data_IF_364996134867
#
_entry.id   IF_364996134867
#
_cell.length_a   1.000
_cell.length_b   1.000
_cell.length_c   1.000
_cell.angle_alpha   90.00
_cell.angle_beta   90.00
_cell.angle_gamma   90.00
#
_symmetry.space_group_name_H-M   'P 1'
#
loop_
_entity.id
_entity.type
_entity.pdbx_description
1 polymer ?
#
# COMPACT_ATOMS: atom_id res chain seq x y z
N UNK A 1 6.74 17.15 -40.09
CA UNK A 1 5.57 17.08 -40.22
C UNK A 1 4.74 16.38 -39.31
N UNK A 2 4.05 17.88 -38.57
CA UNK A 2 3.29 17.31 -38.00
C UNK A 2 2.00 16.00 -37.89
N UNK A 3 2.00 15.13 -37.68
CA UNK A 3 0.80 14.25 -37.46
C UNK A 3 -0.63 15.20 -37.62
N UNK A 4 -1.44 15.24 -38.74
CA UNK A 4 -2.71 15.96 -38.48
C UNK A 4 -3.63 14.62 -37.86
N UNK A 5 -4.27 14.96 -36.95
CA UNK A 5 -5.05 14.07 -35.99
C UNK A 5 -6.20 13.97 -37.25
N UNK A 6 -6.51 12.44 -37.61
CA UNK A 6 -7.58 11.71 -38.68
C UNK A 6 -8.51 11.91 -38.03
N UNK A 7 -9.41 12.55 -38.58
CA UNK A 7 -10.72 12.37 -38.14
C UNK A 7 -11.42 11.90 -39.04
N UNK A 8 -12.36 10.72 -38.99
CA UNK A 8 -13.32 10.44 -39.54
C UNK A 8 -14.84 11.33 -40.12
N UNK A 9 -15.16 11.37 -41.38
CA UNK A 9 -15.86 12.11 -42.13
C UNK A 9 -17.57 12.29 -41.36
N UNK A 10 -17.79 11.62 -40.90
CA UNK A 10 -19.21 11.12 -39.74
C UNK A 10 -19.03 12.00 -38.01
N UNK A 11 -17.78 11.94 -37.61
CA UNK A 11 -16.99 12.32 -36.82
C UNK A 11 -16.84 13.92 -37.34
N UNK A 12 -16.44 14.32 -37.81
CA UNK A 12 -16.83 16.09 -38.83
C UNK A 12 -17.91 16.66 -38.32
N UNK A 13 -18.74 15.96 -38.69
CA UNK A 13 -20.44 16.15 -39.04
C UNK A 13 -20.70 16.21 -37.78
N UNK A 14 -20.51 15.47 -37.13
CA UNK A 14 -21.06 15.66 -35.59
C UNK A 14 -20.61 17.08 -35.13
N UNK A 15 -19.08 17.07 -35.12
CA UNK A 15 -19.12 17.53 -34.17
C UNK A 15 -19.14 18.94 -34.94
N UNK A 16 -19.40 19.33 -36.06
CA UNK A 16 -19.74 20.61 -36.63
C UNK A 16 -20.95 21.44 -36.34
N UNK A 17 -21.75 19.94 -36.12
CA UNK A 17 -23.29 20.23 -35.86
C UNK A 17 -23.37 20.81 -34.08
N UNK A 18 -22.21 20.10 -33.30
CA UNK A 18 -22.15 20.50 -31.97
C UNK A 18 -21.87 22.20 -31.74
N UNK A 19 -20.72 22.48 -32.71
CA UNK A 19 -20.22 23.73 -32.97
C UNK A 19 -21.31 24.86 -33.23
N UNK A 20 -22.28 24.57 -34.19
CA UNK A 20 -22.84 25.09 -34.76
C UNK A 20 -24.05 25.66 -33.86
N UNK A 21 -24.67 24.72 -32.65
CA UNK A 21 -25.62 24.56 -32.11
C UNK A 21 -25.05 25.71 -30.93
N UNK A 22 -23.69 24.95 -30.28
CA UNK A 22 -23.33 26.03 -28.76
C UNK A 22 -22.46 27.17 -29.10
N UNK A 23 -22.27 27.06 -30.64
CA UNK A 23 -21.07 28.42 -30.75
C UNK A 23 -20.15 28.79 -29.71
N UNK A 24 -19.18 27.84 -29.92
CA UNK A 24 -18.41 28.44 -27.96
C UNK A 24 -17.25 29.58 -28.59
N UNK A 25 -17.17 30.10 -27.83
CA UNK A 25 -15.75 31.52 -28.22
C UNK A 25 -14.87 30.89 -28.07
N UNK A 26 -14.48 30.39 -26.69
CA UNK A 26 -12.96 30.53 -26.07
C UNK A 26 -12.91 28.98 -25.38
N UNK A 27 -12.02 28.53 -24.72
CA UNK A 27 -11.89 27.13 -24.45
C UNK A 27 -12.74 26.76 -23.39
N UNK A 28 -13.14 27.74 -22.47
CA UNK A 28 -14.51 27.43 -21.64
C UNK A 28 -15.86 27.44 -21.87
N UNK A 29 -16.50 28.20 -22.44
CA UNK A 29 -17.34 28.14 -23.04
C UNK A 29 -17.76 26.35 -24.02
N UNK A 30 -15.92 25.77 -24.64
CA UNK A 30 -16.17 24.40 -25.01
C UNK A 30 -16.17 23.58 -23.85
N UNK A 31 -15.91 24.04 -22.70
CA UNK A 31 -15.82 23.16 -21.54
C UNK A 31 -17.38 23.04 -20.62
N UNK A 32 -18.06 24.30 -20.68
CA UNK A 32 -19.50 24.31 -20.81
C UNK A 32 -20.68 23.27 -21.60
N UNK A 33 -20.11 23.50 -22.66
CA UNK A 33 -20.93 22.72 -24.17
C UNK A 33 -20.51 21.43 -23.52
N UNK A 34 -19.20 20.68 -22.85
CA UNK A 34 -19.63 19.00 -22.85
C UNK A 34 -19.79 18.93 -21.41
N UNK A 35 -20.01 20.07 -20.49
CA UNK A 35 -20.98 19.81 -19.33
C UNK A 35 -22.53 19.41 -19.71
N UNK A 36 -22.68 20.52 -20.61
CA UNK A 36 -24.04 20.18 -20.93
C UNK A 36 -24.64 19.19 -21.45
N UNK A 37 -23.85 18.65 -22.88
CA UNK A 37 -24.06 17.28 -23.40
C UNK A 37 -23.75 15.88 -22.67
N UNK A 38 -23.03 15.90 -21.59
CA UNK A 38 -23.03 15.18 -20.61
C UNK A 38 -24.29 14.84 -19.77
N UNK A 39 -24.81 16.22 -19.31
CA UNK A 39 -26.25 16.04 -18.84
C UNK A 39 -27.48 15.84 -19.47
N UNK A 40 -27.52 15.91 -20.29
CA UNK A 40 -28.33 15.55 -21.48
C UNK A 40 -28.08 13.94 -21.96
N UNK A 41 -27.17 13.74 -22.14
CA UNK A 41 -26.49 12.39 -22.49
C UNK A 41 -27.52 11.72 -20.82
N UNK A 42 -27.33 11.88 -19.99
CA UNK A 42 -27.52 11.14 -18.66
C UNK A 42 -28.99 11.50 -18.60
N UNK A 43 -29.66 12.29 -19.18
CA UNK A 43 -31.21 12.42 -19.04
C UNK A 43 -31.96 11.49 -19.78
N UNK A 44 -31.21 11.47 -21.23
CA UNK A 44 -31.90 10.70 -22.30
C UNK A 44 -31.67 9.21 -21.83
N UNK A 45 -30.68 9.26 -21.17
CA UNK A 45 -30.71 7.55 -20.74
C UNK A 45 -31.34 7.13 -19.69
N UNK A 46 -31.25 7.66 -18.65
CA UNK A 46 -32.56 7.79 -17.00
C UNK A 46 -34.18 7.69 -18.28
N UNK A 47 -34.44 8.54 -18.96
CA UNK A 47 -35.53 8.42 -19.72
C UNK A 47 -35.41 7.35 -20.37
N UNK A 48 -34.63 6.70 -21.00
CA UNK A 48 -34.58 5.34 -21.97
C UNK A 48 -35.04 4.00 -20.73
N UNK A 49 -34.12 4.10 -19.66
CA UNK A 49 -34.58 3.03 -18.30
C UNK A 49 -35.75 3.38 -18.17
N UNK A 50 -36.51 4.36 -17.63
CA UNK A 50 -38.08 4.67 -17.47
C UNK A 50 -39.11 3.83 -18.14
N UNK A 51 -38.77 4.51 -19.80
CA UNK A 51 -39.53 3.18 -21.08
C UNK A 51 -39.17 2.45 -21.25
N UNK A 52 -38.25 1.57 -20.61
CA UNK A 52 -37.93 0.65 -20.57
C UNK A 52 -38.68 -0.34 -19.29
N UNK A 53 -38.56 0.25 -18.04
CA UNK A 53 -38.98 -0.19 -17.04
C UNK A 53 -41.01 0.11 -16.98
N UNK A 54 -41.65 0.68 -17.40
CA UNK A 54 -42.66 0.85 -17.74
C UNK A 54 -43.37 0.31 -18.50
N UNK A 55 -42.35 0.30 -20.04
CA UNK A 55 -42.74 -0.84 -21.00
C UNK A 55 -43.46 0.27 -22.37
N UNK A 56 -43.64 1.38 -22.24
CA UNK A 56 -44.15 1.99 -22.89
C UNK A 56 -43.62 3.87 -23.00
N UNK A 57 -43.97 4.30 -23.71
CA UNK A 57 -43.10 5.47 -23.98
C UNK A 57 -43.86 6.80 -23.59
N UNK A 58 -42.90 7.87 -23.23
CA UNK A 58 -43.86 9.34 -22.53
C UNK A 58 -44.47 9.32 -23.32
N UNK A 59 -45.93 9.89 -23.15
CA UNK A 59 -47.37 9.89 -23.61
C UNK A 59 -48.48 9.21 -24.62
N UNK A 60 -47.40 7.79 -24.46
CA UNK A 60 -47.97 6.20 -25.35
C UNK A 60 -48.80 5.73 -24.43
N UNK A 61 -49.79 6.37 -23.84
CA UNK A 61 -51.22 5.73 -23.20
C UNK A 61 -51.62 4.48 -23.95
N UNK A 62 -51.84 3.90 -25.15
CA UNK A 62 -52.47 3.12 -25.44
C UNK A 62 -51.85 1.72 -25.85
N UNK A 63 -50.12 1.65 -25.61
CA UNK A 63 -49.52 0.74 -25.46
C UNK A 63 -48.87 0.52 -24.04
N UNK A 64 -49.62 0.53 -23.54
CA UNK A 64 -49.35 0.52 -21.77
C UNK A 64 -49.82 -0.81 -21.56
N UNK A 65 -49.04 -2.03 -20.90
CA UNK A 65 -48.77 -3.12 -20.44
C UNK A 65 -49.24 -3.61 -19.16
N UNK A 66 -48.60 -2.10 -18.28
CA UNK A 66 -48.09 -1.88 -16.97
C UNK A 66 -49.56 -1.08 -15.96
N UNK A 67 -49.63 -1.37 -14.61
CA UNK A 67 -50.66 -0.87 -14.02
C UNK A 67 -49.72 0.40 -13.23
N UNK A 68 -48.44 0.64 -13.54
CA UNK A 68 -48.02 2.09 -13.10
C UNK A 68 -47.62 2.73 -14.45
N UNK A 69 -47.48 4.08 -13.44
CA UNK A 69 -47.35 5.26 -14.72
C UNK A 69 -46.57 6.21 -14.09
N UNK A 70 -45.74 7.22 -15.54
CA UNK A 70 -44.97 8.34 -15.10
C UNK A 70 -45.58 9.06 -14.03
N UNK A 71 -44.74 9.73 -13.02
CA UNK A 71 -45.22 10.86 -12.08
C UNK A 71 -44.37 11.81 -12.09
N UNK A 72 -44.01 12.70 -12.75
CA UNK A 72 -42.89 13.77 -13.23
C UNK A 72 -41.75 13.26 -13.01
N UNK A 73 -40.72 14.31 -12.48
CA UNK A 73 -39.43 14.24 -11.73
C UNK A 73 -38.98 14.36 -11.12
N UNK A 74 -37.85 14.30 -10.41
CA UNK A 74 -37.52 14.84 -8.91
C UNK A 74 -35.70 15.25 -9.29
N UNK A 75 -35.49 16.16 -8.93
CA UNK A 75 -34.37 17.28 -9.26
C UNK A 75 -33.04 16.50 -8.54
N UNK A 76 -32.20 16.40 -8.93
CA UNK A 76 -30.91 15.68 -8.51
C UNK A 76 -29.68 16.56 -9.18
N UNK A 77 -28.84 16.94 -8.27
CA UNK A 77 -27.41 17.40 -8.51
C UNK A 77 -26.79 16.49 -8.51
N UNK A 78 -25.79 16.16 -9.69
CA UNK A 78 -24.56 15.20 -9.75
C UNK A 78 -23.45 16.10 -9.66
N UNK A 79 -22.35 15.67 -9.24
CA UNK A 79 -20.68 15.97 -9.02
C UNK A 79 -20.18 15.03 -9.97
N UNK A 80 -19.74 15.54 -11.31
CA UNK A 80 -19.23 15.08 -12.25
C UNK A 80 -17.90 15.53 -12.59
N UNK A 81 -16.77 14.99 -13.50
CA UNK A 81 -15.54 15.58 -13.52
C UNK A 81 -15.93 16.67 -14.51
N UNK A 82 -16.56 17.37 -15.07
CA UNK A 82 -16.77 18.63 -15.27
C UNK A 82 -17.48 19.51 -14.48
N UNK A 83 -17.32 19.46 -13.29
CA UNK A 83 -18.37 19.94 -12.33
C UNK A 83 -19.75 18.96 -12.22
N UNK A 84 -20.60 20.14 -11.27
CA UNK A 84 -22.10 19.68 -10.88
C UNK A 84 -22.80 20.05 -11.98
N UNK A 85 -23.66 19.19 -12.52
CA UNK A 85 -24.99 18.37 -13.39
C UNK A 85 -25.73 18.69 -12.59
N UNK A 86 -27.07 19.47 -12.49
CA UNK A 86 -28.57 19.25 -12.72
C UNK A 86 -29.44 18.13 -13.14
N UNK A 87 -29.82 17.04 -12.82
CA UNK A 87 -30.51 15.77 -13.54
C UNK A 87 -31.88 16.17 -13.33
N UNK A 88 -33.07 15.67 -13.82
CA UNK A 88 -34.14 15.86 -13.79
C UNK A 88 -35.12 14.30 -13.71
N UNK A 89 -34.45 13.53 -12.20
CA UNK A 89 -35.03 11.93 -12.67
C UNK A 89 -36.32 12.03 -12.66
N UNK A 90 -36.71 10.37 -13.86
CA UNK A 90 -38.24 10.34 -13.99
C UNK A 90 -38.19 9.64 -12.78
N UNK A 91 -39.74 9.87 -12.81
CA UNK A 91 -40.42 9.04 -11.49
C UNK A 91 -41.41 8.27 -12.08
N UNK A 92 -41.96 6.79 -11.26
CA UNK A 92 -43.13 6.09 -11.08
C UNK A 92 -44.15 6.42 -10.78
N UNK A 93 -45.27 6.29 -10.49
CA UNK A 93 -46.27 6.39 -9.75
C UNK A 93 -46.19 5.23 -8.25
N UNK A 94 -45.69 4.37 -8.11
CA UNK A 94 -45.64 3.31 -7.38
C UNK A 94 -44.13 3.64 -6.21
N UNK A 95 -43.36 3.76 -7.26
CA UNK A 95 -41.99 4.45 -6.70
C UNK A 95 -40.79 3.12 -6.81
N UNK A 96 -41.03 2.04 -7.70
CA UNK A 96 -40.92 1.10 -7.85
C UNK A 96 -39.39 1.33 -8.56
N UNK A 97 -39.55 2.18 -9.59
CA UNK A 97 -38.39 2.55 -10.87
C UNK A 97 -36.84 2.96 -9.69
N UNK A 98 -35.83 1.82 -10.22
CA UNK A 98 -34.64 1.97 -9.68
C UNK A 98 -33.64 2.28 -10.83
N UNK A 99 -32.86 3.35 -11.02
CA UNK A 99 -32.28 3.64 -11.87
C UNK A 99 -30.91 2.98 -11.40
N UNK A 100 -30.61 2.69 -12.88
CA UNK A 100 -29.39 1.72 -12.55
C UNK A 100 -27.84 2.96 -13.04
N UNK A 101 -28.03 3.73 -14.11
CA UNK A 101 -26.83 4.73 -14.59
C UNK A 101 -26.82 6.18 -13.50
N UNK A 102 -27.47 6.37 -12.55
CA UNK A 102 -27.44 7.29 -11.55
C UNK A 102 -28.09 6.28 -10.61
N UNK A 103 -27.60 5.81 -9.51
CA UNK A 103 -28.48 5.25 -8.28
C UNK A 103 -29.50 6.26 -7.33
N UNK A 104 -30.05 5.80 -6.85
CA UNK A 104 -31.09 6.57 -6.04
C UNK A 104 -29.69 6.81 -5.11
N UNK A 105 -30.15 7.91 -4.41
CA UNK A 105 -29.15 8.89 -3.43
C UNK A 105 -27.72 9.24 -3.90
N UNK A 106 -27.42 8.33 -5.26
CA UNK A 106 -25.91 8.73 -5.83
C UNK A 106 -26.04 9.78 -6.19
N UNK A 107 -24.81 10.77 -5.41
CA UNK A 107 -24.92 12.37 -6.28
C UNK A 107 -23.11 12.39 -6.65
N UNK A 108 -21.88 11.39 -6.64
CA UNK A 108 -21.27 11.39 -7.34
C UNK A 108 -20.74 10.35 -8.81
N UNK A 109 -20.67 10.98 -10.06
CA UNK A 109 -20.35 10.20 -10.94
C UNK A 109 -18.97 10.64 -11.56
N UNK A 110 -18.04 11.04 -10.85
CA UNK A 110 -17.57 11.59 -11.47
C UNK A 110 -15.52 10.99 -11.38
N UNK A 111 -16.12 9.72 -10.54
CA UNK A 111 -14.71 8.85 -10.56
C UNK A 111 -13.88 9.24 -9.49
N UNK A 112 -14.04 10.56 -8.70
CA UNK A 112 -13.16 11.79 -8.05
C UNK A 112 -12.71 10.53 -6.73
N UNK A 113 -13.74 9.46 -6.45
CA UNK A 113 -13.44 8.70 -5.15
C UNK A 113 -12.21 8.34 -5.71
N UNK A 114 -11.99 7.25 -6.15
CA UNK A 114 -10.71 6.99 -7.03
C UNK A 114 -8.94 8.17 -7.23
N UNK A 115 -9.52 8.97 -7.48
CA UNK A 115 -8.14 10.10 -7.14
C UNK A 115 -8.40 11.16 -5.66
N UNK A 116 -9.30 10.79 -4.99
CA UNK A 116 -9.14 11.04 -3.72
C UNK A 116 -7.86 9.97 -2.96
N UNK A 117 -8.56 8.50 -3.36
CA UNK A 117 -8.10 7.67 -2.63
C UNK A 117 -6.29 7.48 -3.17
N UNK A 118 -5.96 8.08 -4.54
CA UNK A 118 -5.02 8.04 -5.06
C UNK A 118 -3.59 9.77 -4.70
N UNK A 119 -3.99 10.41 -3.99
CA UNK A 119 -4.18 11.74 -3.40
C UNK A 119 -3.57 11.26 -2.38
N UNK A 120 -4.65 10.98 -1.01
CA UNK A 120 -4.48 10.44 0.00
C UNK A 120 -3.35 9.68 0.35
N UNK A 121 -3.07 8.40 -0.41
CA UNK A 121 -2.04 7.39 -0.76
C UNK A 121 -0.72 8.13 -1.34
N UNK A 122 -1.16 9.21 -2.06
CA UNK A 122 0.58 9.61 -2.10
C UNK A 122 0.69 10.72 -0.97
N UNK A 123 0.25 10.73 0.26
CA UNK A 123 0.46 11.54 1.67
C UNK A 123 -0.07 13.07 1.59
N UNK A 124 -1.39 13.09 0.64
CA UNK A 124 -1.84 14.42 0.78
C UNK A 124 -2.99 14.71 1.95
N UNK A 125 -2.80 15.57 2.69
CA UNK A 125 -4.09 15.65 4.14
C UNK A 125 -5.33 16.23 3.36
N UNK A 126 -6.55 15.62 4.36
CA UNK A 126 -7.71 15.93 3.60
C UNK A 126 -7.83 16.89 3.16
N UNK A 127 -7.40 18.21 3.92
CA UNK A 127 -7.36 19.62 4.21
C UNK A 127 -7.06 20.01 2.19
N UNK A 128 -5.68 19.60 1.92
CA UNK A 128 -4.94 19.39 0.97
C UNK A 128 -5.80 18.84 -0.40
N UNK A 129 -6.30 17.62 -0.35
CA UNK A 129 -7.17 17.15 -1.35
C UNK A 129 -8.45 18.08 -1.67
N UNK A 130 -9.43 18.30 -0.18
CA UNK A 130 -10.17 19.53 -0.59
C UNK A 130 -9.67 20.89 -1.11
N UNK A 131 -8.82 21.09 -0.89
CA UNK A 131 -8.55 22.76 -1.60
C UNK A 131 -8.24 22.09 -3.08
N UNK A 132 -7.45 20.78 -3.20
CA UNK A 132 -7.04 20.85 -4.42
C UNK A 132 -8.24 20.09 -5.74
N UNK A 133 -8.90 19.52 -5.12
CA UNK A 133 -10.67 19.07 -5.62
C UNK A 133 -11.63 20.69 -6.21
N UNK A 134 -11.48 21.65 -5.25
CA UNK A 134 -12.15 23.08 -5.49
C UNK A 134 -11.35 23.54 -6.38
N UNK A 135 -9.91 23.77 -6.14
CA UNK A 135 -9.10 24.51 -7.42
C UNK A 135 -9.15 23.93 -8.90
N UNK A 136 -9.14 22.82 -9.04
CA UNK A 136 -8.71 22.11 -10.38
C UNK A 136 -10.17 21.86 -10.84
N UNK A 137 -10.74 20.51 -10.18
CA UNK A 137 -11.96 20.30 -10.84
C UNK A 137 -13.39 21.55 -10.46
N UNK A 138 -13.43 22.68 -9.59
CA UNK A 138 -14.65 23.31 -8.97
C UNK A 138 -15.05 22.55 -7.89
N UNK A 139 -15.12 21.49 -6.93
CA UNK A 139 -15.36 20.41 -6.53
C UNK A 139 -15.59 21.08 -5.05
N UNK A 140 -16.43 21.20 -4.51
CA UNK A 140 -16.26 21.71 -2.98
C UNK A 140 -17.04 20.78 -2.27
N UNK A 141 -15.54 19.73 -1.83
CA UNK A 141 -15.66 18.77 -1.39
C UNK A 141 -14.98 19.21 0.37
N UNK A 142 -15.89 18.79 1.54
CA UNK A 142 -15.24 19.12 2.49
C UNK A 142 -13.97 18.08 3.39
N UNK A 143 -13.45 18.13 4.11
CA UNK A 143 -12.12 17.19 4.57
C UNK A 143 -13.34 16.37 5.26
N UNK A 144 -14.36 16.16 5.75
CA UNK A 144 -14.68 14.96 6.54
C UNK A 144 -15.54 14.03 5.58
N UNK A 145 -16.13 14.72 4.47
CA UNK A 145 -16.41 14.20 2.78
C UNK A 145 -15.52 12.95 2.41
N UNK A 146 -13.78 14.11 2.62
CA UNK A 146 -13.07 12.81 1.71
C UNK A 146 -12.56 11.87 3.06
N UNK A 147 -12.90 12.12 4.14
CA UNK A 147 -12.44 10.94 5.27
C UNK A 147 -13.42 9.92 4.79
N UNK A 148 -14.80 10.24 5.30
CA UNK A 148 -16.01 9.28 4.45
C UNK A 148 -15.66 8.34 2.98
N UNK A 149 -15.19 9.10 2.22
CA UNK A 149 -14.63 8.54 1.26
C UNK A 149 -13.55 7.53 1.04
N UNK A 150 -12.08 7.50 2.01
CA UNK A 150 -11.31 6.94 2.87
C UNK A 150 -11.54 5.94 3.41
N UNK A 151 -12.75 6.17 4.13
CA UNK A 151 -12.76 5.29 5.04
C UNK A 151 -13.41 4.17 4.15
N UNK A 152 -14.10 4.09 3.19
CA UNK A 152 -14.26 2.87 2.25
C UNK A 152 -13.36 1.65 1.80
N UNK A 153 -12.08 1.78 2.31
CA UNK A 153 -11.40 1.08 2.05
C UNK A 153 -10.63 0.71 3.32
N UNK A 154 -11.71 0.55 4.62
CA UNK A 154 -11.01 0.05 5.89
C UNK A 154 -11.97 -1.47 5.90
N UNK A 155 -13.04 -2.06 5.47
CA UNK A 155 -12.86 -3.34 5.29
C UNK A 155 -12.05 -4.04 4.05
N UNK A 156 -12.11 -3.62 3.03
CA UNK A 156 -11.13 -4.07 1.72
C UNK A 156 -9.33 -4.06 2.32
N UNK A 157 -8.99 -3.46 3.45
CA UNK A 157 -7.50 -3.78 4.34
C UNK A 157 -7.68 -4.31 5.09
N UNK A 158 -8.95 -4.77 6.13
CA UNK A 158 -8.85 -5.75 6.81
C UNK A 158 -9.13 -7.23 5.99
N UNK A 159 -10.13 -7.24 5.23
CA UNK A 159 -9.97 -8.36 4.38
C UNK A 159 -8.74 -8.71 4.04
N UNK A 160 -7.65 -7.64 3.44
CA UNK A 160 -6.06 -7.84 2.80
C UNK A 160 -5.46 -8.26 3.78
N UNK A 161 -5.41 -7.95 5.24
CA UNK A 161 -5.23 -8.38 6.44
C UNK A 161 -5.18 -9.91 6.70
N UNK A 162 -6.04 -10.31 6.52
CA UNK A 162 -6.93 -11.59 6.46
C UNK A 162 -6.28 -12.66 5.39
N UNK A 163 -6.43 -12.48 4.90
CA UNK A 163 -6.09 -12.91 3.49
C UNK A 163 -5.30 -14.01 3.33
N UNK A 164 -5.91 -15.56 3.23
CA UNK A 164 -4.57 -16.88 3.26
C UNK A 164 -3.23 -16.43 2.59
N UNK A 165 -2.22 -16.74 3.13
CA UNK A 165 -0.65 -16.93 2.61
C UNK A 165 -0.17 -17.93 2.44
N UNK A 166 1.23 -17.75 1.67
CA UNK A 166 1.58 -19.16 1.24
C UNK A 166 2.30 -19.55 2.23
N UNK A 167 2.22 -21.07 1.70
CA UNK A 167 2.61 -21.96 2.96
C UNK A 167 3.83 -22.01 3.34
N UNK A 168 5.24 -21.69 2.37
CA UNK A 168 6.34 -21.12 2.86
C UNK A 168 7.23 -20.19 2.04
N UNK A 169 8.01 -19.49 2.86
CA UNK A 169 8.55 -18.53 2.41
C UNK A 169 10.30 -18.69 2.50
N UNK A 170 10.68 -18.28 1.95
CA UNK A 170 12.44 -18.04 1.65
C UNK A 170 12.75 -17.58 2.69
N UNK A 171 12.59 -16.29 2.47
CA UNK A 171 12.84 -15.46 4.03
C UNK A 171 11.88 -14.60 4.25
N UNK A 172 11.36 -13.92 5.68
CA UNK A 172 10.86 -13.18 5.85
C UNK A 172 11.56 -11.83 6.66
N UNK A 173 11.70 -10.85 6.56
CA UNK A 173 12.03 -9.73 7.05
C UNK A 173 10.77 -9.05 7.93
N UNK A 174 11.21 -9.03 9.20
CA UNK A 174 10.35 -8.09 10.31
C UNK A 174 11.01 -6.87 10.88
N UNK A 175 10.08 -6.03 10.56
CA UNK A 175 10.66 -4.53 11.36
C UNK A 175 9.37 -3.99 11.95
N UNK A 176 10.12 -2.84 12.79
CA UNK A 176 8.86 -2.15 13.71
C UNK A 176 9.11 -0.38 13.27
N UNK A 177 8.04 0.65 12.88
CA UNK A 177 7.89 1.72 12.46
C UNK A 177 7.28 2.26 13.54
N UNK A 178 7.73 3.50 14.34
CA UNK A 178 6.94 4.58 15.20
C UNK A 178 5.93 5.30 14.74
N UNK A 179 5.09 5.95 15.42
CA UNK A 179 3.91 6.81 14.70
C UNK A 179 3.31 6.94 15.80
N UNK A 180 2.91 8.53 16.11
CA UNK A 180 2.37 8.97 17.30
C UNK A 180 0.55 8.74 16.44
N UNK A 181 -0.33 7.93 17.72
CA UNK A 181 -1.51 8.61 17.29
C UNK A 181 -2.11 8.96 18.69
N UNK A 182 -3.36 9.24 18.32
CA UNK A 182 -4.24 9.57 19.92
C UNK A 182 -5.13 8.80 20.70
N UNK A 183 -5.17 8.39 21.95
CA UNK A 183 -5.22 7.40 22.32
C UNK A 183 -5.81 8.15 23.76
N UNK A 184 -7.32 8.19 24.15
CA UNK A 184 -7.70 8.73 25.40
C UNK A 184 -7.41 10.08 25.86
N UNK A 185 -7.46 10.77 24.23
CA UNK A 185 -7.09 12.45 24.36
C UNK A 185 -6.03 12.77 24.78
N UNK A 186 -4.79 11.70 24.51
CA UNK A 186 -3.19 12.09 24.79
C UNK A 186 -2.70 11.10 23.47
N UNK A 187 -1.78 11.80 23.02
CA UNK A 187 -0.44 11.62 21.99
C UNK A 187 0.47 10.55 22.62
N UNK A 188 -0.25 8.84 22.13
CA UNK A 188 0.69 7.84 22.50
C UNK A 188 1.40 7.53 21.14
N UNK A 189 3.21 7.24 21.52
CA UNK A 189 4.01 6.27 20.92
C UNK A 189 3.45 4.87 19.84
N UNK A 190 2.96 4.40 19.02
CA UNK A 190 2.63 3.43 18.84
C UNK A 190 3.61 2.93 17.74
N UNK A 191 4.39 1.20 18.08
CA UNK A 191 4.69 0.75 16.99
C UNK A 191 3.75 0.09 16.12
N UNK A 192 4.06 0.40 14.64
CA UNK A 192 3.41 -0.13 13.32
C UNK A 192 4.77 -1.71 12.87
N UNK A 193 4.35 -2.59 13.18
CA UNK A 193 4.98 -4.34 12.99
C UNK A 193 4.83 -4.11 11.55
N UNK A 194 5.76 -4.49 10.76
CA UNK A 194 5.60 -4.96 9.15
C UNK A 194 6.50 -6.47 9.14
N UNK A 195 5.59 -7.15 8.40
CA UNK A 195 6.18 -8.05 8.01
C UNK A 195 6.35 -8.34 6.39
N UNK A 196 7.78 -8.61 5.65
CA UNK A 196 7.57 -8.52 4.24
C UNK A 196 8.19 -10.08 4.10
N UNK A 197 7.93 -10.78 3.44
CA UNK A 197 8.70 -12.13 2.75
C UNK A 197 8.71 -12.05 1.69
N UNK A 198 9.71 -13.06 0.85
CA UNK A 198 10.04 -13.48 -0.11
C UNK A 198 9.38 -14.63 -0.53
N UNK A 199 8.72 -15.30 -1.22
CA UNK A 199 8.03 -16.55 -1.43
C UNK A 199 8.97 -17.05 -2.48
N UNK A 200 8.84 -18.76 -2.31
CA UNK A 200 9.56 -19.97 -3.28
C UNK A 200 10.10 -19.34 -4.73
N UNK A 201 8.89 -18.67 -5.26
CA UNK A 201 8.84 -17.96 -6.72
C UNK A 201 9.64 -17.31 -6.62
N UNK A 202 10.30 -16.25 -5.76
CA UNK A 202 11.24 -15.14 -5.83
C UNK A 202 10.33 -13.84 -5.58
N UNK A 203 8.91 -13.51 -5.85
CA UNK A 203 8.32 -12.63 -5.68
C UNK A 203 8.21 -12.22 -4.09
N UNK A 204 8.27 -10.69 -4.13
CA UNK A 204 7.72 -9.65 -2.61
C UNK A 204 6.83 -9.68 -1.94
N UNK A 205 6.54 -9.59 -1.28
CA UNK A 205 4.86 -9.20 -0.51
C UNK A 205 5.16 -9.49 0.66
N UNK A 206 4.52 -7.92 1.02
CA UNK A 206 3.92 -7.65 2.94
C UNK A 206 3.01 -8.37 3.21
N UNK A 207 3.52 -9.44 4.09
CA UNK A 207 2.59 -10.51 4.94
C UNK A 207 1.19 -9.59 5.65
N UNK A 208 1.69 -9.05 6.24
CA UNK A 208 1.02 -7.57 7.36
C UNK A 208 1.63 -6.96 7.70
N UNK A 209 0.52 -5.91 8.35
CA UNK A 209 1.06 -4.74 8.78
C UNK A 209 0.13 -4.74 9.98
N UNK A 210 0.83 -4.57 11.51
CA UNK A 210 -0.23 -4.23 12.83
C UNK A 210 0.48 -3.49 14.09
N UNK A 211 -0.42 -2.82 13.99
CA UNK A 211 -0.96 -1.39 14.77
C UNK A 211 -0.50 -2.17 16.28
N UNK A 212 0.48 -1.91 17.24
CA UNK A 212 0.34 -2.23 18.64
C UNK A 212 1.06 -1.25 19.56
N UNK A 213 0.58 -1.17 20.92
CA UNK A 213 1.67 -0.77 21.70
C UNK A 213 3.03 -0.42 21.87
N UNK A 214 3.16 -1.38 22.87
CA UNK A 214 4.62 -1.57 22.61
C UNK A 214 5.32 -2.49 22.17
N UNK A 215 6.56 -2.80 21.50
CA UNK A 215 7.51 -3.26 21.38
C UNK A 215 7.99 -4.50 22.40
N UNK A 216 7.32 -5.64 22.11
CA UNK A 216 7.76 -6.61 23.12
C UNK A 216 7.54 -8.18 22.14
N UNK A 217 8.14 -9.24 22.66
CA UNK A 217 8.61 -10.53 22.27
C UNK A 217 6.79 -11.28 22.19
N UNK A 218 6.39 -10.86 23.17
CA UNK A 218 4.85 -10.92 23.30
C UNK A 218 3.81 -10.82 22.02
N UNK A 219 3.98 -9.40 21.83
CA UNK A 219 2.97 -8.93 21.26
C UNK A 219 3.62 -10.24 19.36
N UNK A 220 4.94 -9.71 19.14
CA UNK A 220 5.35 -10.40 18.05
C UNK A 220 5.06 -12.01 17.60
N UNK A 221 5.29 -12.66 19.33
CA UNK A 221 4.09 -14.24 19.26
C UNK A 221 3.24 -14.31 18.53
N UNK A 222 1.98 -13.03 18.92
CA UNK A 222 0.76 -12.65 18.20
C UNK A 222 0.61 -12.75 16.75
N UNK A 223 1.63 -12.12 16.35
CA UNK A 223 1.85 -11.56 15.06
C UNK A 223 2.19 -13.16 14.24
N UNK A 224 2.91 -13.48 14.43
CA UNK A 224 3.49 -15.20 14.08
C UNK A 224 2.60 -16.09 14.21
N UNK A 225 1.95 -16.29 15.17
CA UNK A 225 0.56 -16.89 15.30
C UNK A 225 -0.20 -16.61 14.55
N UNK A 226 -0.74 -15.10 14.27
CA UNK A 226 -1.82 -14.96 13.14
C UNK A 226 -1.01 -15.31 11.59
N UNK A 227 0.38 -15.18 11.20
CA UNK A 227 0.98 -15.71 10.09
C UNK A 227 0.64 -16.91 9.74
N UNK A 228 0.96 -17.98 11.11
CA UNK A 228 0.71 -19.02 11.18
C UNK A 228 -0.59 -19.52 10.78
N UNK A 229 -1.72 -19.23 11.38
CA UNK A 229 -3.07 -19.36 10.82
C UNK A 229 -3.87 -19.26 10.13
N UNK A 230 -2.63 -17.85 9.10
CA UNK A 230 -3.38 -17.63 7.30
C UNK A 230 -2.50 -18.46 6.51
N UNK A 231 -1.86 -19.28 7.23
CA UNK A 231 -1.40 -20.59 6.35
C UNK A 231 0.10 -20.93 6.06
N UNK A 232 0.82 -20.16 6.81
CA UNK A 232 2.09 -20.44 6.67
C UNK A 232 2.57 -20.82 7.69
N UNK A 233 3.21 -22.89 6.97
CA UNK A 233 3.64 -23.65 7.91
C UNK A 233 5.50 -23.32 7.88
N UNK A 234 6.25 -22.93 7.01
CA UNK A 234 7.63 -22.88 6.94
C UNK A 234 7.89 -21.83 6.98
N UNK A 235 9.29 -21.25 7.29
CA UNK A 235 10.03 -20.35 7.07
C UNK A 235 11.63 -20.57 6.90
N UNK A 236 12.25 -20.49 6.20
CA UNK A 236 13.35 -21.28 5.87
C UNK A 236 14.35 -20.04 6.85
N UNK A 237 14.65 -18.77 6.47
CA UNK A 237 15.77 -17.41 7.08
C UNK A 237 14.32 -16.48 7.78
N UNK A 238 14.57 -15.99 8.36
CA UNK A 238 14.03 -14.39 9.02
C UNK A 238 14.61 -14.07 9.92
N UNK A 239 15.12 -12.41 8.95
CA UNK A 239 15.61 -11.48 9.55
C UNK A 239 15.24 -10.51 10.21
N UNK A 240 15.75 -10.12 11.49
CA UNK A 240 14.90 -9.63 12.35
C UNK A 240 15.98 -8.66 13.28
N UNK A 241 15.14 -7.76 13.84
CA UNK A 241 15.60 -7.02 14.67
C UNK A 241 16.40 -7.51 16.19
N UNK A 242 17.40 -6.98 16.80
CA UNK A 242 17.64 -7.70 18.14
C UNK A 242 16.92 -7.31 19.23
N UNK A 243 15.68 -7.42 19.31
CA UNK A 243 14.62 -6.97 20.55
C UNK A 243 14.70 -8.44 21.25
N UNK A 244 14.61 -8.46 22.57
CA UNK A 244 14.97 -9.08 23.16
C UNK A 244 13.75 -10.00 23.47
N UNK A 245 13.81 -11.66 23.63
CA UNK A 245 12.75 -12.51 23.57
C UNK A 245 12.01 -12.74 22.14
N UNK A 246 12.67 -12.12 20.93
CA UNK A 246 12.03 -12.18 19.77
C UNK A 246 12.23 -13.61 19.36
N UNK A 247 13.34 -14.38 19.18
CA UNK A 247 14.17 -15.31 19.07
C UNK A 247 13.49 -16.50 19.48
N UNK A 248 13.37 -16.45 20.76
CA UNK A 248 12.11 -17.44 21.38
C UNK A 248 10.49 -17.48 21.02
N UNK A 249 10.12 -16.30 20.18
CA UNK A 249 9.13 -16.01 19.66
C UNK A 249 8.94 -16.98 18.65
N UNK A 250 10.11 -16.68 17.73
CA UNK A 250 10.16 -17.46 16.47
C UNK A 250 9.90 -18.72 16.28
N UNK A 251 11.12 -19.04 17.02
CA UNK A 251 11.02 -20.81 17.74
C UNK A 251 9.65 -21.62 17.76
N UNK A 252 9.33 -20.59 19.06
CA UNK A 252 8.33 -21.07 19.84
C UNK A 252 6.94 -21.37 18.46
N UNK A 253 7.18 -20.59 17.69
CA UNK A 253 6.05 -20.85 16.25
C UNK A 253 6.37 -21.35 15.10
N UNK A 254 8.02 -20.96 14.66
CA UNK A 254 8.46 -21.76 13.81
C UNK A 254 9.80 -22.31 13.53
N UNK A 255 9.92 -23.45 14.93
CA UNK A 255 11.07 -24.17 15.11
C UNK A 255 12.09 -24.46 14.32
N UNK A 256 11.56 -24.37 12.70
CA UNK A 256 12.74 -24.71 12.13
C UNK A 256 13.45 -23.70 11.36
N UNK A 257 13.03 -22.39 11.80
CA UNK A 257 13.42 -21.07 11.10
C UNK A 257 14.95 -20.94 11.60
N UNK A 258 15.85 -20.70 10.28
CA UNK A 258 16.88 -19.73 10.68
C UNK A 258 17.05 -18.84 11.25
N UNK A 259 17.43 -18.44 12.37
CA UNK A 259 17.66 -16.53 12.79
C UNK A 259 19.03 -15.94 11.93
N UNK A 260 18.06 -14.16 11.53
CA UNK A 260 19.33 -13.55 11.55
C UNK A 260 19.42 -12.37 11.76
N UNK A 261 20.41 -12.06 12.66
CA UNK A 261 20.14 -10.61 13.13
C UNK A 261 20.36 -10.29 12.05
N UNK A 262 19.77 -8.28 11.96
CA UNK A 262 20.04 -7.29 10.73
C UNK A 262 21.29 -7.20 10.70
N UNK A 263 22.05 -7.04 10.00
CA UNK A 263 23.56 -6.22 9.55
C UNK A 263 22.79 -4.72 10.25
N UNK A 264 22.29 -4.67 9.59
CA UNK A 264 21.84 -2.79 8.97
C UNK A 264 21.64 -2.41 10.26
N UNK A 265 20.53 -3.10 10.90
CA UNK A 265 19.97 -2.40 12.71
C UNK A 265 21.05 -2.42 13.24
N UNK A 266 22.11 -3.18 13.24
CA UNK A 266 23.38 -3.64 14.26
C UNK A 266 24.41 -2.42 13.73
N UNK A 267 24.83 -2.36 12.52
CA UNK A 267 25.79 -1.22 11.95
C UNK A 267 24.85 -0.01 12.76
N UNK A 268 23.48 0.27 12.70
CA UNK A 268 23.04 1.61 13.20
C UNK A 268 22.78 1.72 14.41
N UNK A 269 23.23 0.88 15.29
CA UNK A 269 22.99 0.73 16.53
C UNK A 269 24.50 1.18 17.12
N UNK A 270 25.21 0.75 17.03
CA UNK A 270 26.38 0.35 16.99
C UNK A 270 27.30 1.98 16.59
N UNK A 271 26.80 2.96 15.75
CA UNK A 271 27.21 4.11 15.35
C UNK A 271 26.64 5.28 16.34
N UNK A 272 25.93 5.12 16.82
CA UNK A 272 25.03 5.75 17.89
C UNK A 272 25.66 6.66 19.24
N UNK A 273 26.54 5.44 19.55
CA UNK A 273 27.99 5.75 20.49
C UNK A 273 28.98 6.23 19.61
N UNK A 274 29.33 6.66 18.70
CA UNK A 274 30.44 7.05 17.87
C UNK A 274 30.23 8.36 17.14
N UNK A 275 31.22 9.05 17.77
CA UNK A 275 31.47 10.06 17.75
C UNK A 275 31.59 10.88 16.58
N UNK A 276 30.92 11.80 15.96
CA UNK A 276 31.09 12.35 14.17
C UNK A 276 32.35 12.21 13.64
N UNK A 277 33.30 12.72 14.50
CA UNK A 277 35.08 12.66 14.28
C UNK A 277 35.10 11.13 13.50
N UNK A 278 34.63 10.14 14.18
CA UNK A 278 35.76 9.01 14.47
C UNK A 278 34.82 8.03 13.30
N UNK A 279 33.21 8.54 13.41
CA UNK A 279 32.38 7.94 12.52
C UNK A 279 32.91 6.80 11.23
N UNK A 280 33.46 8.06 9.86
CA UNK A 280 34.07 7.51 9.61
C UNK A 280 34.97 6.66 8.93
N UNK A 281 35.98 6.75 9.98
CA UNK A 281 37.25 5.80 10.26
C UNK A 281 36.79 4.20 10.68
N UNK A 282 36.01 4.46 12.06
CA UNK A 282 35.20 3.25 12.43
C UNK A 282 34.21 2.86 11.37
N UNK A 283 33.61 3.23 10.84
CA UNK A 283 33.26 2.54 9.63
C UNK A 283 33.16 1.69 8.38
N UNK A 284 34.58 2.48 8.37
CA UNK A 284 35.79 1.49 7.33
C UNK A 284 36.56 0.10 7.79
N UNK A 285 36.43 0.49 9.05
CA UNK A 285 37.17 -0.94 10.03
C UNK A 285 36.03 -1.76 9.99
N UNK A 286 34.66 -1.46 10.21
CA UNK A 286 34.02 -2.29 10.65
C UNK A 286 33.16 -2.41 9.37
N UNK A 287 33.43 -2.23 8.29
CA UNK A 287 33.18 -3.05 6.55
C UNK A 287 34.04 -4.68 6.24
N UNK A 288 35.01 -3.78 7.47
CA UNK A 288 35.90 -5.47 7.24
C UNK A 288 35.37 -6.77 7.71
N UNK A 289 34.54 -6.35 8.73
CA UNK A 289 33.65 -7.38 9.50
C UNK A 289 32.84 -8.35 8.80
N UNK A 290 31.61 -6.67 8.28
CA UNK A 290 30.08 -7.52 7.45
C UNK A 290 30.39 -7.74 6.18
N UNK A 291 31.46 -7.67 5.72
CA UNK A 291 32.02 -7.66 4.05
C UNK A 291 32.97 -8.91 4.05
N UNK A 292 33.64 -9.80 4.95
CA UNK A 292 34.59 -10.42 4.89
C UNK A 292 33.85 -11.86 4.23
N UNK A 293 34.25 -12.79 3.70
CA UNK A 293 34.24 -13.84 2.92
C UNK A 293 33.84 -14.98 3.64
N UNK A 294 34.66 -15.05 4.87
CA UNK A 294 34.51 -16.55 5.95
C UNK A 294 33.81 -15.67 7.05
N UNK A 295 33.77 -16.31 8.11
CA UNK A 295 33.42 -15.96 9.50
C UNK A 295 35.07 -16.05 10.38
N UNK A 296 35.31 -16.51 9.99
CA UNK A 296 36.67 -16.58 10.38
C UNK A 296 37.59 -15.49 10.38
N UNK A 297 37.52 -14.66 9.30
CA UNK A 297 37.93 -13.61 8.69
C UNK A 297 37.14 -12.38 8.98
N UNK A 298 35.69 -12.67 9.24
CA UNK A 298 35.33 -11.66 9.74
C UNK A 298 35.34 -11.38 11.36
N UNK A 299 35.79 -12.45 11.90
CA UNK A 299 36.07 -12.98 13.63
C UNK A 299 37.89 -12.10 13.72
N UNK A 300 38.51 -12.34 13.05
CA UNK A 300 39.92 -11.69 12.80
C UNK A 300 39.64 -10.41 12.77
N UNK A 301 38.64 -9.72 11.58
CA UNK A 301 38.57 -8.30 11.43
C UNK A 301 37.41 -7.76 12.62
N UNK A 302 37.42 -8.16 13.34
CA UNK A 302 36.45 -7.79 14.43
C UNK A 302 37.23 -7.64 15.71
N UNK A 303 38.27 -8.35 15.85
CA UNK A 303 39.40 -8.33 16.72
C UNK A 303 40.07 -7.35 16.77
N UNK A 304 40.68 -6.94 15.60
CA UNK A 304 41.35 -5.67 15.22
C UNK A 304 40.43 -4.35 15.30
N UNK A 305 39.07 -4.74 14.62
CA UNK A 305 38.21 -3.45 15.03
C UNK A 305 38.10 -3.65 16.85
N UNK A 306 38.29 -4.33 17.19
CA UNK A 306 38.25 -4.18 19.10
C UNK A 306 39.54 -3.50 19.84
N UNK A 307 40.69 -3.94 18.98
CA UNK A 307 42.12 -3.29 19.63
C UNK A 307 41.95 -1.61 19.04
N UNK A 308 41.67 -1.57 17.75
CA UNK A 308 41.67 0.04 17.33
C UNK A 308 40.43 0.93 18.22
N UNK A 309 39.01 0.42 18.72
CA UNK A 309 38.35 1.21 19.23
C UNK A 309 37.15 0.68 20.77
N UNK A 310 38.17 -0.60 20.73
CA UNK A 310 37.20 -1.42 21.61
C UNK A 310 37.59 0.13 23.18
N UNK A 311 38.51 -0.02 23.34
CA UNK A 311 39.19 1.49 24.20
C UNK A 311 38.57 2.75 24.92
N UNK A 312 37.85 3.09 22.86
CA UNK A 312 37.09 4.72 23.29
C UNK A 312 35.37 4.04 23.20
N UNK A 313 35.31 3.09 22.41
CA UNK A 313 34.12 2.96 22.51
C UNK A 313 33.21 1.29 23.00
N UNK A 314 33.59 0.92 24.09
CA UNK A 314 33.36 -0.80 24.61
C UNK A 314 31.96 -1.13 24.25
N UNK A 315 30.98 -0.19 24.67
CA UNK A 315 29.53 -0.71 24.30
C UNK A 315 29.65 -1.03 22.56
N UNK A 316 29.43 -0.26 21.91
CA UNK A 316 29.94 -0.82 20.35
C UNK A 316 30.34 -2.30 20.26
N UNK A 317 31.56 -2.63 20.23
CA UNK A 317 32.08 -3.96 19.80
C UNK A 317 31.52 -4.76 20.74
N UNK A 318 31.10 -4.30 22.50
CA UNK A 318 30.46 -5.33 22.84
C UNK A 318 29.08 -5.76 22.86
N UNK A 319 28.52 -4.96 21.72
CA UNK A 319 27.06 -5.56 21.32
C UNK A 319 27.19 -6.22 19.97
N UNK A 320 28.41 -6.29 19.27
CA UNK A 320 28.95 -7.22 18.28
C UNK A 320 29.44 -8.42 18.72
N UNK A 321 29.83 -8.79 19.75
CA UNK A 321 30.26 -9.62 20.36
C UNK A 321 29.25 -10.43 20.90
N UNK A 322 28.08 -9.82 21.64
CA UNK A 322 27.49 -10.36 22.26
C UNK A 322 26.12 -11.07 21.14
N UNK A 323 26.10 -10.53 20.22
CA UNK A 323 25.43 -10.50 19.23
C UNK A 323 25.62 -11.62 17.88
N UNK A 324 27.21 -11.69 18.42
CA UNK A 324 27.87 -12.54 16.81
C UNK A 324 27.00 -13.91 16.60
N UNK A 325 26.47 -14.77 17.31
CA UNK A 325 26.05 -16.04 17.04
C UNK A 325 24.97 -16.00 16.03
N UNK A 326 23.90 -14.78 16.24
CA UNK A 326 23.21 -14.33 15.22
C UNK A 326 23.60 -13.42 14.28
N UNK A 327 24.70 -12.56 14.24
CA UNK A 327 24.70 -12.19 12.94
C UNK A 327 25.95 -12.62 12.42
N UNK A 328 26.42 -13.91 12.93
CA UNK A 328 27.27 -14.71 11.82
C UNK A 328 26.27 -15.38 10.94
N UNK A 329 25.55 -15.64 11.49
CA UNK A 329 24.38 -16.66 10.99
C UNK A 329 24.04 -17.06 8.98
N UNK A 330 24.42 -16.05 8.63
CA UNK A 330 24.66 -15.29 7.09
C UNK A 330 25.81 -16.50 6.47
N UNK A 331 26.92 -16.40 7.53
CA UNK A 331 28.58 -17.35 6.83
C UNK A 331 28.29 -18.37 6.47
N UNK A 332 27.12 -18.97 7.08
CA UNK A 332 26.38 -20.39 6.89
C UNK A 332 26.32 -20.86 5.33
N UNK A 333 25.89 -19.90 4.50
CA UNK A 333 24.78 -19.89 3.62
C UNK A 333 26.06 -19.44 2.01
N UNK A 334 25.62 -20.05 0.91
CA UNK A 334 26.35 -19.44 -0.14
C UNK A 334 26.11 -18.00 -0.41
N UNK A 335 26.97 -17.53 -1.52
CA UNK A 335 26.92 -15.89 -1.36
C UNK A 335 25.78 -15.36 -2.67
N UNK A 336 25.09 -16.16 -2.91
CA UNK A 336 23.29 -15.98 -3.49
C UNK A 336 22.49 -16.08 -2.42
N UNK A 337 22.55 -16.66 -1.20
CA UNK A 337 21.50 -16.58 -0.31
C UNK A 337 21.70 -15.46 0.49
N UNK A 338 23.34 -15.20 0.76
CA UNK A 338 23.97 -14.30 1.51
C UNK A 338 23.26 -12.86 0.63
N UNK A 339 23.48 -12.80 -0.41
CA UNK A 339 23.16 -11.33 -1.11
C UNK A 339 21.58 -10.96 -0.94
N UNK A 340 20.64 -12.27 -0.64
CA UNK A 340 19.11 -12.32 -0.30
C UNK A 340 19.39 -11.68 0.93
N UNK A 341 19.85 -11.88 2.42
CA UNK A 341 19.76 -11.44 3.40
C UNK A 341 20.00 -9.89 3.82
N UNK A 342 21.68 -9.55 3.13
CA UNK A 342 22.18 -8.19 3.24
C UNK A 342 21.33 -7.22 2.22
N UNK A 343 20.34 -7.26 1.57
CA UNK A 343 19.96 -6.88 0.61
C UNK A 343 18.19 -6.03 1.31
N UNK A 344 18.78 -6.11 2.92
CA UNK A 344 17.29 -5.47 3.72
C UNK A 344 17.20 -4.06 3.34
N UNK A 345 17.26 -3.75 2.62
CA UNK A 345 17.15 -2.36 1.31
C UNK A 345 15.27 -2.44 0.97
N UNK A 346 15.13 -4.04 0.91
CA UNK A 346 13.78 -3.99 0.64
C UNK A 346 12.71 -3.45 2.02
N UNK A 347 13.02 -3.92 3.15
CA UNK A 347 12.11 -3.34 4.29
C UNK A 347 12.83 -2.15 4.56
N UNK A 348 14.15 -1.94 4.45
CA UNK A 348 14.19 -0.05 4.73
C UNK A 348 13.66 0.93 3.68
N UNK A 349 13.69 0.41 2.53
CA UNK A 349 12.68 1.23 1.32
C UNK A 349 11.33 1.38 1.53
N UNK A 350 11.02 0.19 2.00
CA UNK A 350 9.33 0.35 2.00
C UNK A 350 9.03 1.33 3.32
N UNK A 351 9.75 1.02 4.37
CA UNK A 351 9.87 1.84 5.77
C UNK A 351 9.84 3.41 5.55
N UNK A 352 11.21 3.58 4.69
CA UNK A 352 11.09 5.29 4.02
C UNK A 352 10.15 5.32 3.36
N UNK A 353 9.36 4.58 2.45
CA UNK A 353 8.32 5.44 1.67
C UNK A 353 7.13 5.47 2.65
N UNK A 354 6.88 4.20 3.51
CA UNK A 354 5.69 4.73 4.78
C UNK A 354 6.16 5.96 4.99
N UNK A 355 6.95 6.08 5.64
CA UNK A 355 7.70 7.68 6.84
C UNK A 355 7.90 9.01 5.86
N UNK A 356 7.98 8.38 4.12
CA UNK A 356 7.67 9.74 3.41
C UNK A 356 5.89 10.18 3.29
N UNK A 357 5.50 9.17 2.98
CA UNK A 357 3.99 9.84 2.83
C UNK A 357 3.22 9.92 3.97
N UNK A 358 3.48 9.29 5.24
CA UNK A 358 3.26 9.69 6.14
C UNK A 358 3.97 11.06 6.74
N UNK A 359 5.01 11.83 6.60
CA UNK A 359 5.44 12.84 7.08
C UNK A 359 4.48 14.34 7.11
N UNK A 360 3.91 14.14 6.21
CA UNK A 360 2.44 15.41 6.58
C UNK A 360 1.65 15.42 7.42
N UNK A 361 1.37 14.24 8.19
CA UNK A 361 0.58 13.82 9.26
C UNK A 361 1.58 13.19 11.10
N UNK A 362 1.53 14.59 11.39
CA UNK A 362 2.22 14.44 12.60
C UNK A 362 1.71 13.43 13.13
N UNK A 363 -0.13 13.22 13.68
CA UNK A 363 -0.88 12.51 15.11
C UNK A 363 -1.54 11.79 14.00
N UNK A 364 -1.80 10.96 13.60
CA UNK A 364 -2.60 10.12 13.52
C UNK A 364 -4.30 10.12 14.66
N UNK A 365 -5.45 10.29 14.52
CA UNK A 365 -6.54 10.64 15.32
C UNK A 365 -7.14 9.29 15.76
N UNK A 366 -7.06 8.18 15.13
CA UNK A 366 -6.78 6.81 15.67
C UNK A 366 -5.85 5.56 15.03
N UNK A 367 -6.51 4.16 15.53
CA UNK A 367 -5.53 3.40 14.33
C UNK A 367 -5.77 2.76 13.18
N UNK A 368 -6.95 2.95 13.27
CA UNK A 368 -7.95 2.68 12.08
C UNK A 368 -7.36 3.56 11.31
N UNK A 369 -7.01 5.10 11.15
CA UNK A 369 -6.68 6.35 10.11
C UNK A 369 -5.67 5.82 9.87
N UNK A 370 -4.45 5.68 11.25
CA UNK A 370 -3.21 4.98 10.78
C UNK A 370 -3.07 4.12 9.92
N UNK A 371 -3.76 2.64 9.98
CA UNK A 371 -3.50 1.63 9.13
C UNK A 371 -4.29 2.12 7.51
N UNK A 372 -5.56 2.92 7.76
CA UNK A 372 -5.77 3.17 6.26
C UNK A 372 -4.63 3.76 5.62
N UNK A 373 -4.04 4.92 5.73
CA UNK A 373 -2.64 5.24 4.98
C UNK A 373 -1.75 4.46 4.70
N UNK A 374 -1.04 3.72 5.81
CA UNK A 374 -0.41 2.08 5.59
C UNK A 374 -0.89 1.52 4.30
N UNK A 375 -2.08 1.21 4.29
CA UNK A 375 -2.31 0.22 3.30
C UNK A 375 -2.44 0.65 2.31
N UNK A 376 -3.11 1.45 2.16
CA UNK A 376 -3.08 2.69 0.91
C UNK A 376 -1.49 3.11 0.45
N UNK A 377 -0.81 3.78 1.03
CA UNK A 377 0.74 3.49 0.80
C UNK A 377 1.20 2.10 0.42
N UNK A 378 1.39 1.10 1.22
CA UNK A 378 1.51 -0.06 0.99
C UNK A 378 1.09 -0.88 -0.38
N UNK A 379 -0.11 -0.46 -0.98
CA UNK A 379 -0.47 -0.69 -2.20
C UNK A 379 0.31 -0.37 -3.62
N UNK A 380 0.33 1.44 -2.67
CA UNK A 380 0.86 1.97 -3.91
C UNK A 380 2.66 1.40 -4.61
N UNK A 381 3.12 1.29 -3.54
CA UNK A 381 4.72 0.74 -3.47
C UNK A 381 5.04 -0.89 -4.15
N UNK A 382 4.02 -1.69 -3.58
CA UNK A 382 3.62 -3.06 -4.35
C UNK A 382 3.55 -3.27 -5.60
N UNK A 383 2.64 -2.18 -5.89
CA UNK A 383 2.27 -1.80 -7.71
C UNK A 383 3.87 -1.99 -8.79
N UNK A 384 5.21 -1.53 -7.63
CA UNK A 384 6.53 -1.26 -8.65
C UNK A 384 7.07 -2.83 -8.29
N UNK A 385 6.88 -3.68 -7.42
CA UNK A 385 7.24 -5.22 -7.34
C UNK A 385 6.79 -6.09 -8.18
N UNK A 386 7.15 -5.42 -9.02
CA UNK A 386 6.93 -6.42 -10.73
C UNK A 386 8.09 -7.22 -11.02
N UNK A 387 8.29 -8.27 -10.59
CA UNK A 387 8.92 -9.23 -11.04
C UNK A 387 9.88 -10.52 -10.47
N UNK A 388 10.76 -11.00 -10.48
CA UNK A 388 11.45 -11.62 -9.64
C UNK A 388 12.54 -11.21 -9.06
N UNK A 389 13.53 -11.44 -7.40
CA UNK A 389 14.49 -10.99 -7.54
C UNK A 389 16.11 -11.73 -8.15
N UNK A 390 17.03 -10.72 -8.38
CA UNK A 390 18.02 -10.92 -9.26
C UNK A 390 18.46 -12.37 -8.95
N UNK A 391 18.75 -13.16 -10.41
CA UNK A 391 19.12 -14.16 -10.72
C UNK A 391 18.23 -15.35 -9.15
N UNK A 392 17.35 -15.25 -9.41
CA UNK A 392 16.51 -15.88 -8.37
C UNK A 392 16.46 -17.75 -8.91
N UNK A 393 16.72 -18.10 -9.97
CA UNK A 393 16.75 -19.32 -9.97
C UNK A 393 18.21 -19.86 -9.52
N UNK A 394 19.32 -19.43 -9.38
CA UNK A 394 20.37 -20.06 -8.93
C UNK A 394 20.08 -19.55 -7.16
N UNK A 395 19.63 -18.72 -6.53
CA UNK A 395 19.60 -18.66 -5.27
C UNK A 395 18.03 -19.78 -4.59
N UNK A 396 17.49 -20.26 -5.50
CA UNK A 396 16.32 -21.28 -4.88
C UNK A 396 17.06 -22.37 -5.33
N UNK A 397 18.26 -22.98 -6.24
CA UNK A 397 18.88 -23.78 -6.47
C UNK A 397 19.58 -24.49 -5.17
N UNK A 398 20.02 -22.87 -4.43
CA UNK A 398 20.96 -22.94 -3.00
C UNK A 398 20.31 -23.55 -2.43
N UNK A 399 18.95 -22.79 -2.16
CA UNK A 399 18.08 -22.76 -1.12
C UNK A 399 17.21 -24.31 -1.10
N UNK A 400 17.14 -24.81 -1.98
CA UNK A 400 16.85 -26.27 -2.19
C UNK A 400 18.10 -27.02 -1.64
N UNK A 401 19.21 -26.95 -2.37
CA UNK A 401 20.16 -27.72 -1.63
C UNK A 401 20.39 -27.76 0.29
N UNK A 402 20.49 -26.31 0.37
CA UNK A 402 20.48 -26.17 1.57
C UNK A 402 19.45 -26.65 2.72
N UNK A 403 18.27 -26.23 2.51
CA UNK A 403 17.34 -26.97 3.19
C UNK A 403 16.31 -27.65 2.99
N UNK A 404 17.13 -28.52 2.09
CA UNK A 404 16.88 -30.15 1.34
C UNK A 404 15.68 -30.47 1.45
N UNK A 405 15.02 -31.35 2.36
CA UNK A 405 13.60 -32.17 2.55
C UNK A 405 12.40 -30.75 3.03
N UNK A 406 13.02 -29.45 3.19
CA UNK A 406 11.83 -28.41 4.21
C UNK A 406 11.38 -28.13 2.67
N UNK A 407 11.78 -28.03 1.37
CA UNK A 407 11.58 -27.12 0.22
C UNK A 407 10.72 -28.68 -0.94
N UNK A 408 9.93 -28.85 -1.16
CA UNK A 408 9.20 -30.18 -2.13
C UNK A 408 9.26 -29.22 -3.56
N UNK A 409 8.75 -29.90 -4.29
CA UNK A 409 8.66 -29.64 -5.60
C UNK A 409 7.10 -29.34 -5.40
N UNK A 410 6.27 -29.45 -5.13
CA UNK A 410 5.07 -29.06 -4.84
C UNK A 410 4.88 -27.73 -4.22
N UNK A 411 5.64 -27.06 -3.68
CA UNK A 411 6.18 -25.97 -3.04
C UNK A 411 6.82 -24.83 -4.09
N UNK A 412 7.18 -25.35 -5.21
CA UNK A 412 7.34 -24.66 -6.42
C UNK A 412 6.66 -24.23 -7.48
N UNK A 413 5.43 -24.92 -7.69
CA UNK A 413 4.30 -25.03 -8.34
C UNK A 413 3.65 -23.66 -8.17
#
# INVERSE_FOLDING_TARGET
MARRRKMTPERREFINGLLEHYQPTDAQDVQEMLKDLLGDTLQGMLEAEMDQKLGYSKYDYQNKETDDSRNGYSHKTVTSSMGDIDLDIPRDRRGEFEPQIVKKHQTDISNIEDQVLSMYAKGMTTRDISTHLSNVYGVDASAEMISHMTDRILPIAKEWQNRPLEKKYAIVFMDAIHFHVREDNRTVKKAVYVAIGIRLSGQKEVLGMWIGGNESAKYWLGVLNEIKNRGVEDIMIVSVDGLTGFVDAIHAVFPLAEIQRCIVHQIRYSTKFISYKDIRAFMKDLKLVYKADTEQLALEALDMLEENWGGKYPSSIASWRNNWPQLSTYFKYPGEIRKLIYTTNSIENFNRQLRKVTKSKTIFPTDDSLFKILYLAMTDITKKWTGKTWDWGQTLDQLCIYFGDRIQPEDLE
#
